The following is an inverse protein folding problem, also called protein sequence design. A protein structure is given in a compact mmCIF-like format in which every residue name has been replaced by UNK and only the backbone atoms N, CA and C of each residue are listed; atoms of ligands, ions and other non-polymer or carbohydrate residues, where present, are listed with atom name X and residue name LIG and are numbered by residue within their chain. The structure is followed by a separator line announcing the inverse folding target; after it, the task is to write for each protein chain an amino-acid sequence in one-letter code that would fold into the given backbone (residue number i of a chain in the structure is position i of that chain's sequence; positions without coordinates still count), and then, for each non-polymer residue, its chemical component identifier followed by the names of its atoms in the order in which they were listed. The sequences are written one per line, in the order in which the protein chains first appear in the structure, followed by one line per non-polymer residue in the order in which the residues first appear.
data_IF_052115871683
#
_entry.id   IF_052115871683
#
_cell.length_a   1.000
_cell.length_b   1.000
_cell.length_c   1.000
_cell.angle_alpha   90.00
_cell.angle_beta   90.00
_cell.angle_gamma   90.00
#
_symmetry.space_group_name_H-M   'P 1'
#
loop_
_entity.id
_entity.type
_entity.pdbx_description
1 polymer ?
#
# COMPACT_ATOMS: atom_id res chain seq x y z
N UNK A 1 -63.08 -10.20 57.26
CA UNK A 1 -61.67 -10.15 56.00
C UNK A 1 -61.11 -10.44 56.06
N UNK A 2 -60.46 -11.72 55.38
CA UNK A 2 -58.88 -12.28 55.11
C UNK A 2 -58.08 -11.77 54.39
N UNK A 3 -56.65 -11.05 54.98
CA UNK A 3 -56.13 -10.34 54.85
C UNK A 3 -54.80 -11.83 54.12
N UNK A 4 -54.77 -11.37 53.07
CA UNK A 4 -53.93 -12.21 52.16
C UNK A 4 -52.58 -11.41 51.63
N UNK A 5 -51.47 -11.29 52.49
CA UNK A 5 -50.29 -11.18 52.41
C UNK A 5 -49.01 -12.15 52.99
N UNK A 6 -49.09 -12.74 51.93
CA UNK A 6 -47.96 -13.90 51.44
C UNK A 6 -47.07 -13.33 50.58
N UNK A 7 -45.84 -12.43 50.38
CA UNK A 7 -45.48 -12.38 49.19
C UNK A 7 -44.13 -12.66 49.61
N UNK A 8 -43.86 -14.35 48.90
CA UNK A 8 -43.01 -15.03 49.05
C UNK A 8 -42.23 -14.89 48.83
N UNK A 9 -41.12 -14.67 50.11
CA UNK A 9 -39.45 -14.68 49.65
C UNK A 9 -38.96 -15.10 48.53
N UNK A 10 -38.88 -14.44 47.06
CA UNK A 10 -37.62 -14.95 46.26
C UNK A 10 -36.44 -15.60 46.35
N UNK A 11 -36.20 -16.35 46.50
CA UNK A 11 -35.04 -16.91 46.54
C UNK A 11 -33.51 -16.83 45.87
N UNK A 12 -33.32 -15.74 45.65
CA UNK A 12 -32.63 -14.54 45.19
C UNK A 12 -31.59 -15.90 44.66
N UNK A 13 -30.75 -16.47 45.56
CA UNK A 13 -29.91 -17.43 45.68
C UNK A 13 -30.28 -18.54 44.60
N UNK A 14 -31.31 -19.39 44.45
CA UNK A 14 -31.47 -20.26 43.34
C UNK A 14 -31.91 -19.17 42.04
N UNK A 15 -32.09 -18.30 42.00
CA UNK A 15 -32.07 -17.30 40.76
C UNK A 15 -30.61 -16.72 40.44
N UNK A 16 -29.89 -16.30 41.91
CA UNK A 16 -28.95 -16.26 40.52
C UNK A 16 -27.55 -17.46 39.78
N UNK A 17 -27.86 -18.79 41.18
CA UNK A 17 -27.50 -20.09 40.09
C UNK A 17 -28.37 -20.48 38.64
N UNK A 18 -29.29 -20.25 38.64
CA UNK A 18 -30.25 -20.19 37.75
C UNK A 18 -29.79 -19.82 36.20
N UNK A 19 -29.24 -17.99 36.44
CA UNK A 19 -28.74 -17.17 35.81
C UNK A 19 -27.19 -17.79 35.49
N UNK A 20 -26.54 -18.01 36.85
CA UNK A 20 -25.07 -18.52 36.11
C UNK A 20 -24.99 -19.74 35.02
N UNK A 21 -25.81 -20.89 35.72
CA UNK A 21 -26.44 -21.77 34.71
C UNK A 21 -26.80 -21.47 33.39
N UNK A 22 -27.25 -20.23 32.83
CA UNK A 22 -27.80 -20.21 32.15
C UNK A 22 -27.04 -18.99 31.30
N UNK A 23 -26.13 -18.37 31.48
CA UNK A 23 -24.50 -17.94 31.06
C UNK A 23 -23.93 -18.59 30.69
N UNK A 24 -23.66 -19.67 31.62
CA UNK A 24 -22.60 -20.80 31.05
C UNK A 24 -22.93 -21.79 29.82
N UNK A 25 -24.28 -21.78 29.85
CA UNK A 25 -25.06 -22.43 28.90
C UNK A 25 -24.78 -21.66 26.95
N UNK A 26 -25.16 -20.25 27.57
CA UNK A 26 -25.44 -19.53 26.47
C UNK A 26 -23.44 -19.14 25.86
N UNK A 27 -22.96 -19.39 26.59
CA UNK A 27 -20.94 -18.99 26.55
C UNK A 27 -20.88 -20.61 25.79
N UNK A 28 -21.44 -21.41 26.10
CA UNK A 28 -20.20 -23.14 25.31
C UNK A 28 -21.81 -22.85 23.85
N UNK A 29 -23.01 -22.37 24.35
CA UNK A 29 -23.36 -22.30 22.17
C UNK A 29 -22.65 -21.37 21.34
N UNK A 30 -21.75 -20.30 22.41
CA UNK A 30 -21.55 -19.66 21.17
C UNK A 30 -19.85 -19.82 21.40
N UNK A 31 -18.96 -20.50 21.73
CA UNK A 31 -18.33 -21.13 21.24
C UNK A 31 -18.03 -22.58 20.57
N UNK A 32 -19.11 -23.31 20.31
CA UNK A 32 -19.76 -24.08 19.57
C UNK A 32 -20.29 -23.38 18.11
N UNK A 33 -20.85 -22.40 18.28
CA UNK A 33 -20.77 -21.36 16.92
C UNK A 33 -19.93 -21.14 16.72
N UNK A 34 -18.44 -20.30 17.09
CA UNK A 34 -17.51 -20.13 17.14
C UNK A 34 -16.98 -21.07 16.30
N UNK A 35 -16.71 -22.52 16.57
CA UNK A 35 -16.55 -23.57 15.34
C UNK A 35 -15.90 -23.50 14.08
N UNK A 36 -17.25 -22.71 13.26
CA UNK A 36 -17.03 -22.67 12.20
C UNK A 36 -15.65 -22.58 11.77
N UNK A 37 -15.40 -22.83 10.98
CA UNK A 37 -13.74 -22.74 10.68
C UNK A 37 -13.65 -21.15 10.31
N UNK A 38 -12.56 -20.28 10.69
CA UNK A 38 -12.70 -19.10 10.47
C UNK A 38 -12.30 -18.57 8.60
N UNK A 39 -13.32 -18.24 8.17
CA UNK A 39 -13.50 -18.23 6.52
C UNK A 39 -12.04 -18.02 6.21
N UNK A 40 -11.66 -18.70 5.36
CA UNK A 40 -10.47 -18.59 5.05
C UNK A 40 -9.57 -17.37 4.33
N UNK A 41 -9.06 -16.39 5.16
CA UNK A 41 -8.47 -15.32 4.08
C UNK A 41 -8.28 -15.51 3.08
N UNK A 42 -8.80 -14.61 1.67
CA UNK A 42 -8.27 -15.17 0.71
C UNK A 42 -6.66 -15.35 0.03
N UNK A 43 -6.57 -16.44 -0.15
CA UNK A 43 -5.13 -17.09 -0.76
C UNK A 43 -5.14 -16.73 -2.23
N UNK A 44 -3.85 -15.96 -2.69
CA UNK A 44 -3.66 -15.67 -4.23
C UNK A 44 -3.20 -17.01 -4.35
N UNK A 45 -3.37 -17.38 -5.91
CA UNK A 45 -3.26 -18.66 -6.75
C UNK A 45 -1.98 -19.02 -6.87
N UNK A 46 -1.03 -17.93 -6.59
CA UNK A 46 0.42 -18.26 -6.71
C UNK A 46 0.93 -18.80 -5.30
N UNK A 47 0.33 -18.37 -4.24
CA UNK A 47 0.66 -19.67 -2.93
C UNK A 47 -0.31 -20.21 -2.68
N UNK A 48 -1.17 -21.20 -3.21
CA UNK A 48 -2.07 -22.10 -3.30
C UNK A 48 -1.40 -23.77 -3.01
N UNK A 49 -0.61 -23.36 -3.61
CA UNK A 49 0.35 -25.02 -3.37
C UNK A 49 1.48 -25.08 -2.27
N UNK A 50 1.39 -23.57 -1.55
CA UNK A 50 2.58 -23.30 -1.06
C UNK A 50 2.14 -23.75 0.58
N UNK A 51 2.73 -25.24 0.84
CA UNK A 51 2.52 -25.85 2.29
C UNK A 51 3.39 -24.76 3.43
N UNK A 52 2.31 -24.87 4.71
CA UNK A 52 2.71 -23.92 5.69
C UNK A 52 4.00 -24.50 6.43
N UNK A 53 5.27 -23.67 6.93
CA UNK A 53 6.28 -24.22 7.28
C UNK A 53 5.76 -25.44 8.50
N UNK A 54 4.69 -24.71 9.52
CA UNK A 54 3.93 -24.88 10.69
C UNK A 54 3.58 -26.69 10.64
N UNK A 55 2.90 -26.46 9.28
CA UNK A 55 2.49 -28.03 9.13
C UNK A 55 3.85 -28.88 8.88
N UNK A 56 4.14 -28.54 8.38
CA UNK A 56 5.62 -29.59 8.23
C UNK A 56 6.26 -30.05 9.56
N UNK A 57 6.04 -28.63 10.22
CA UNK A 57 6.67 -29.19 11.83
C UNK A 57 6.28 -30.18 12.41
N UNK A 58 4.30 -29.96 12.26
CA UNK A 58 3.75 -30.50 13.07
C UNK A 58 3.28 -31.91 12.84
N UNK A 59 3.85 -32.28 11.64
CA UNK A 59 3.77 -33.47 10.57
C UNK A 59 5.40 -34.17 10.82
N UNK A 60 5.99 -33.83 11.46
CA UNK A 60 7.18 -34.67 11.95
C UNK A 60 7.05 -35.42 12.80
N UNK A 61 6.93 -37.00 12.84
CA UNK A 61 6.92 -37.78 14.23
C UNK A 61 8.03 -37.46 15.06
N UNK A 62 7.60 -37.14 16.28
CA UNK A 62 8.18 -36.80 16.90
C UNK A 62 9.14 -38.28 17.67
N UNK A 63 10.01 -38.36 17.16
CA UNK A 63 10.95 -39.36 17.27
C UNK A 63 10.96 -39.84 19.24
N UNK A 64 10.58 -41.31 19.45
CA UNK A 64 11.02 -41.66 20.79
C UNK A 64 11.72 -41.35 21.16
N UNK A 65 12.18 -40.40 22.38
CA UNK A 65 13.54 -39.76 22.98
C UNK A 65 13.55 -41.55 23.64
N UNK A 66 15.41 -41.50 23.81
CA UNK A 66 15.45 -42.84 24.35
C UNK A 66 15.76 -42.20 26.24
N UNK A 67 15.22 -43.23 26.87
CA UNK A 67 15.31 -42.93 28.29
C UNK A 67 16.74 -42.63 29.17
N UNK A 68 17.49 -43.13 28.19
CA UNK A 68 19.16 -42.29 28.54
C UNK A 68 18.96 -40.75 28.58
N UNK A 69 18.48 -40.12 27.88
CA UNK A 69 18.80 -38.69 27.33
C UNK A 69 18.43 -37.86 28.72
N UNK A 70 18.18 -38.31 29.90
CA UNK A 70 17.73 -37.37 30.90
C UNK A 70 19.02 -37.63 32.00
N UNK A 71 20.72 -38.50 31.58
CA UNK A 71 21.60 -37.82 32.67
C UNK A 71 22.65 -37.11 31.73
N UNK A 72 22.73 -35.97 32.39
CA UNK A 72 23.95 -34.83 31.98
C UNK A 72 24.95 -35.75 32.31
N UNK A 73 25.82 -35.66 31.06
CA UNK A 73 27.18 -36.51 31.22
C UNK A 73 27.86 -34.91 31.36
N UNK A 74 29.13 -35.15 32.32
CA UNK A 74 29.82 -34.08 32.38
C UNK A 74 30.38 -33.37 31.13
N UNK A 75 30.45 -32.08 31.07
CA UNK A 75 31.22 -31.30 29.79
C UNK A 75 30.44 -31.07 28.96
N UNK A 76 29.25 -31.92 28.55
CA UNK A 76 28.44 -32.08 27.90
C UNK A 76 27.96 -31.00 27.31
N UNK A 77 27.98 -29.65 27.86
CA UNK A 77 27.11 -28.81 27.42
C UNK A 77 28.24 -27.52 27.18
N UNK A 78 29.45 -27.80 27.55
CA UNK A 78 30.80 -26.90 27.34
C UNK A 78 31.31 -26.46 25.79
N UNK A 79 30.68 -25.59 25.32
CA UNK A 79 31.28 -25.26 24.36
C UNK A 79 32.63 -25.49 24.30
N UNK A 80 33.00 -25.08 22.42
CA UNK A 80 34.46 -24.94 22.32
C UNK A 80 35.01 -23.69 23.16
N UNK A 81 36.35 -24.07 23.70
CA UNK A 81 37.29 -22.98 24.54
C UNK A 81 37.23 -21.78 23.32
N UNK A 82 36.42 -20.69 24.07
CA UNK A 82 36.42 -19.35 23.48
C UNK A 82 37.69 -19.07 23.84
N UNK A 83 38.77 -18.20 22.67
CA UNK A 83 39.87 -17.86 22.79
C UNK A 83 39.75 -16.48 23.18
N UNK A 84 39.87 -15.58 24.54
CA UNK A 84 40.08 -14.17 24.62
C UNK A 84 39.68 -13.60 24.22
N UNK A 85 39.38 -13.06 22.93
CA UNK A 85 39.90 -11.70 21.71
C UNK A 85 40.00 -10.60 23.07
N UNK A 86 41.96 -10.08 22.58
CA UNK A 86 41.84 -8.99 23.23
C UNK A 86 41.06 -8.06 22.64
N UNK A 87 40.74 -7.09 23.53
CA UNK A 87 39.65 -6.04 23.86
C UNK A 87 39.27 -5.43 21.77
N UNK A 88 38.11 -4.93 22.05
CA UNK A 88 37.75 -4.97 20.00
C UNK A 88 38.37 -3.45 20.19
N UNK A 89 38.92 -2.81 19.24
CA UNK A 89 39.73 -1.67 18.82
C UNK A 89 38.44 -0.26 18.67
N UNK A 90 37.97 -0.36 19.68
CA UNK A 90 36.79 0.64 19.77
C UNK A 90 36.56 1.58 21.16
N UNK A 91 36.97 2.73 21.28
CA UNK A 91 36.99 3.39 22.47
C UNK A 91 35.59 3.37 23.24
N UNK A 92 34.92 3.05 24.10
CA UNK A 92 33.62 3.10 24.39
C UNK A 92 33.54 4.61 25.27
N UNK A 93 32.85 5.12 24.38
CA UNK A 93 32.51 6.50 24.73
C UNK A 93 30.84 6.18 25.63
N UNK A 94 31.37 6.56 27.29
CA UNK A 94 30.43 6.66 28.14
C UNK A 94 30.23 7.97 28.38
N UNK A 95 29.06 7.85 28.52
CA UNK A 95 28.23 9.15 28.86
C UNK A 95 28.18 9.91 30.09
N UNK A 96 28.73 8.75 31.15
CA UNK A 96 28.52 9.12 32.31
C UNK A 96 29.46 9.77 33.25
N UNK A 97 28.94 11.19 33.34
CA UNK A 97 30.32 11.49 34.91
C UNK A 97 30.03 11.16 35.43
N UNK A 98 31.83 11.06 35.71
CA UNK A 98 32.44 10.98 36.84
C UNK A 98 31.86 11.14 38.10
N UNK A 99 31.94 10.29 39.26
CA UNK A 99 31.25 10.42 40.90
C UNK A 99 32.30 11.70 41.03
N UNK A 100 31.98 13.00 41.46
CA UNK A 100 32.95 13.58 41.82
C UNK A 100 33.74 13.13 43.12
N UNK A 101 35.30 13.86 43.37
CA UNK A 101 35.87 13.56 44.49
C UNK A 101 35.23 13.26 45.67
N UNK A 102 35.72 12.87 46.55
CA UNK A 102 35.76 12.84 47.74
C UNK A 102 35.99 14.14 48.40
N UNK A 103 36.54 14.95 48.48
CA UNK A 103 37.22 16.35 48.43
C UNK A 103 35.78 17.24 48.42
N UNK A 104 34.81 16.85 47.76
CA UNK A 104 34.24 17.52 46.87
C UNK A 104 32.49 17.74 47.89
N UNK A 105 32.82 16.81 49.03
CA UNK A 105 32.02 16.47 49.89
C UNK A 105 32.20 17.61 51.25
N UNK A 106 33.06 18.33 51.30
CA UNK A 106 33.88 19.44 52.16
C UNK A 106 32.53 20.57 52.82
N UNK A 107 31.87 20.57 53.74
CA UNK A 107 30.96 21.30 54.52
C UNK A 107 30.00 21.13 53.69
N UNK A 108 28.95 20.23 53.94
CA UNK A 108 27.31 20.29 53.91
C UNK A 108 26.62 21.53 54.60
N UNK A 109 26.79 22.89 53.74
CA UNK A 109 25.89 23.44 54.00
C UNK A 109 24.43 23.46 54.33
N UNK A 110 23.27 22.74 55.06
CA UNK A 110 22.40 22.74 54.44
C UNK A 110 21.59 24.00 54.70
N UNK A 111 21.14 24.18 53.66
CA UNK A 111 21.12 25.58 53.04
C UNK A 111 19.70 25.73 53.86
N UNK A 112 19.14 25.49 55.23
CA UNK A 112 18.24 25.90 55.92
C UNK A 112 17.29 27.06 55.11
N UNK A 113 16.43 27.35 54.50
CA UNK A 113 15.82 28.14 54.31
C UNK A 113 14.67 28.03 54.82
N UNK A 114 14.78 29.34 55.43
CA UNK A 114 13.92 30.13 56.47
C UNK A 114 12.57 30.12 55.97
N UNK A 115 11.89 29.20 54.84
CA UNK A 115 10.21 28.78 54.94
C UNK A 115 9.18 28.04 55.42
N UNK A 116 8.19 29.13 55.59
CA UNK A 116 7.14 28.70 56.32
C UNK A 116 6.51 27.55 55.64
N UNK A 117 6.96 26.61 55.80
CA UNK A 117 6.04 25.32 55.19
C UNK A 117 4.58 25.26 55.48
N UNK A 118 4.30 25.79 56.66
CA UNK A 118 2.65 25.91 56.86
C UNK A 118 1.86 26.38 56.25
N UNK A 119 2.49 27.92 55.83
CA UNK A 119 1.59 28.72 54.79
C UNK A 119 2.06 28.45 53.55
N UNK A 120 2.80 27.89 52.69
CA UNK A 120 2.89 27.18 51.85
C UNK A 120 2.44 25.99 51.46
N UNK A 121 2.34 25.53 52.39
CA UNK A 121 0.56 24.10 52.27
C UNK A 121 -0.37 24.59 52.21
N UNK A 122 -0.76 25.51 53.07
CA UNK A 122 -2.30 25.77 53.28
C UNK A 122 -2.37 26.93 52.37
N UNK A 123 -1.58 27.39 51.25
CA UNK A 123 -2.04 28.01 50.15
C UNK A 123 -2.26 26.84 49.13
N UNK A 124 -1.12 25.92 49.16
CA UNK A 124 -1.39 24.71 48.18
C UNK A 124 -2.52 24.14 48.52
N UNK A 125 -3.42 23.64 49.55
CA UNK A 125 -4.33 23.15 49.85
C UNK A 125 -5.33 23.47 49.45
N UNK A 126 -5.59 25.10 49.33
CA UNK A 126 -6.55 26.01 49.07
C UNK A 126 -6.65 26.28 47.29
N UNK A 127 -5.47 25.61 46.63
CA UNK A 127 -5.21 25.84 45.17
C UNK A 127 -5.83 24.35 44.68
N UNK A 128 -5.45 23.56 45.37
CA UNK A 128 -5.69 22.08 44.94
C UNK A 128 -7.08 21.79 44.69
N UNK A 129 -7.65 22.00 43.44
CA UNK A 129 -8.77 21.43 42.78
C UNK A 129 -9.09 20.06 43.10
N UNK A 130 -10.64 19.65 43.79
CA UNK A 130 -10.46 18.04 43.64
C UNK A 130 -11.16 17.54 42.36
N UNK A 131 -9.99 17.13 42.26
CA UNK A 131 -10.01 15.94 40.70
C UNK A 131 -11.21 15.12 40.86
N UNK A 132 -12.12 14.87 39.82
CA UNK A 132 -13.36 13.68 39.76
C UNK A 132 -12.79 12.50 39.84
N UNK A 133 -12.97 11.56 40.23
CA UNK A 133 -12.82 10.10 40.13
C UNK A 133 -12.75 9.63 39.04
N UNK A 134 -12.08 9.11 37.88
CA UNK A 134 -11.94 9.15 36.61
C UNK A 134 -13.48 8.15 36.21
N UNK A 135 -14.12 7.62 37.54
CA UNK A 135 -15.74 6.57 37.07
C UNK A 135 -16.92 7.74 36.69
N UNK A 136 -16.54 8.93 37.49
CA UNK A 136 -17.73 9.87 37.93
C UNK A 136 -17.74 10.80 36.28
N UNK A 137 -16.62 11.10 35.44
CA UNK A 137 -16.49 12.07 34.16
C UNK A 137 -16.79 10.47 32.71
N UNK A 138 -16.26 9.72 33.31
CA UNK A 138 -16.12 8.64 31.84
C UNK A 138 -17.07 9.02 31.01
N UNK A 139 -18.71 8.87 31.35
CA UNK A 139 -19.73 9.19 30.31
C UNK A 139 -19.32 10.42 29.23
N UNK A 140 -19.11 11.64 30.37
CA UNK A 140 -19.20 12.46 29.63
C UNK A 140 -18.06 12.79 28.91
N UNK A 141 -16.85 12.38 29.37
CA UNK A 141 -15.23 12.43 28.51
C UNK A 141 -15.46 11.21 27.28
N UNK A 142 -16.32 10.29 27.65
CA UNK A 142 -16.93 9.66 26.08
C UNK A 142 -17.59 10.53 25.09
N UNK A 143 -18.85 10.88 25.37
CA UNK A 143 -19.79 12.18 25.15
C UNK A 143 -18.80 13.39 24.09
N UNK A 144 -17.82 13.35 24.74
CA UNK A 144 -16.66 14.68 24.41
C UNK A 144 -16.17 14.40 23.32
N UNK A 145 -15.36 13.15 23.42
CA UNK A 145 -14.41 12.33 22.39
C UNK A 145 -15.37 11.96 21.21
N UNK A 146 -16.47 11.36 21.44
CA UNK A 146 -17.21 11.33 20.21
C UNK A 146 -17.61 12.82 19.50
N UNK A 147 -18.10 13.68 20.24
CA UNK A 147 -18.40 14.92 19.17
C UNK A 147 -17.20 15.62 18.73
N UNK A 148 -16.27 15.41 19.68
CA UNK A 148 -15.21 16.01 18.44
C UNK A 148 -14.63 14.86 17.01
N UNK A 149 -14.75 13.64 17.17
CA UNK A 149 -14.69 12.55 16.26
C UNK A 149 -15.12 13.35 15.05
N UNK A 150 -16.74 13.47 15.53
CA UNK A 150 -17.75 13.93 14.52
C UNK A 150 -17.59 15.19 14.28
N UNK A 151 -16.94 15.55 14.95
CA UNK A 151 -16.57 17.61 14.34
C UNK A 151 -15.80 17.46 13.17
N UNK A 152 -14.60 16.51 13.30
CA UNK A 152 -13.34 16.60 12.33
C UNK A 152 -13.58 15.45 11.00
N UNK A 153 -15.07 14.89 11.01
CA UNK A 153 -15.42 14.21 9.84
C UNK A 153 -16.71 14.87 8.68
N UNK A 154 -15.70 15.23 7.43
CA UNK A 154 -16.87 15.48 6.61
C UNK A 154 -17.60 14.38 5.79
N UNK A 155 -18.78 14.21 5.91
CA UNK A 155 -19.51 13.17 5.56
C UNK A 155 -19.91 13.68 3.71
N UNK A 156 -19.60 12.45 3.32
CA UNK A 156 -19.75 12.77 2.17
C UNK A 156 -18.63 12.89 0.91
N UNK A 157 -17.39 12.92 1.61
CA UNK A 157 -16.67 13.42 0.96
C UNK A 157 -15.95 11.40 1.25
N UNK A 158 -15.33 11.25 -0.18
CA UNK A 158 -14.60 10.16 -0.40
C UNK A 158 -12.91 10.23 0.32
N UNK A 159 -12.79 9.03 1.12
CA UNK A 159 -11.34 8.93 1.86
C UNK A 159 -10.36 9.21 1.09
N UNK A 160 -9.40 9.74 1.37
CA UNK A 160 -8.08 9.68 0.59
C UNK A 160 -7.67 8.49 0.03
N UNK A 161 -7.25 7.69 0.90
CA UNK A 161 -7.31 6.44 0.09
C UNK A 161 -7.65 5.71 -1.07
N UNK A 162 -8.89 6.04 -1.51
CA UNK A 162 -9.67 5.83 -2.40
C UNK A 162 -9.57 6.84 -3.51
N UNK A 163 -9.14 8.32 -3.48
CA UNK A 163 -9.01 9.21 -4.31
C UNK A 163 -7.75 8.76 -4.62
N UNK A 164 -6.89 8.44 -3.97
CA UNK A 164 -5.09 8.22 -4.26
C UNK A 164 -5.18 6.66 -5.13
N UNK A 165 -6.06 6.03 -5.03
CA UNK A 165 -6.38 4.16 -5.26
C UNK A 165 -6.62 4.56 -7.11
N UNK A 166 -7.74 5.42 -7.22
CA UNK A 166 -8.34 6.11 -8.62
C UNK A 166 -7.29 6.48 -9.54
N UNK A 167 -6.56 7.49 -8.90
CA UNK A 167 -5.74 8.37 -9.75
C UNK A 167 -4.65 7.16 -10.24
N UNK A 168 -4.01 6.36 -9.16
CA UNK A 168 -3.28 5.22 -9.10
C UNK A 168 -3.95 3.94 -10.89
N UNK A 169 -4.95 4.15 -10.82
CA UNK A 169 -5.88 2.86 -11.74
C UNK A 169 -6.14 4.01 -12.87
N UNK A 170 -6.18 5.23 -12.91
CA UNK A 170 -6.18 5.97 -14.22
C UNK A 170 -4.71 6.14 -14.75
N UNK A 171 -3.80 6.49 -14.13
CA UNK A 171 -2.05 6.52 -14.76
C UNK A 171 -1.69 5.02 -15.28
N UNK A 172 -2.10 3.49 -14.24
CA UNK A 172 -2.05 2.27 -14.97
C UNK A 172 -2.83 2.34 -16.49
N UNK A 173 -3.78 2.83 -16.33
CA UNK A 173 -3.93 2.43 -17.32
C UNK A 173 -4.36 3.59 -18.53
N UNK A 174 -3.73 4.84 -18.50
CA UNK A 174 -3.00 5.66 -19.10
C UNK A 174 -1.53 5.01 -19.93
N UNK A 175 -1.17 4.31 -18.98
CA UNK A 175 0.14 4.05 -19.42
C UNK A 175 -0.44 2.28 -20.58
N UNK A 176 -1.12 1.59 -19.85
CA UNK A 176 -1.48 0.78 -20.52
C UNK A 176 -2.03 1.00 -22.53
N UNK A 177 -2.70 2.12 -22.32
CA UNK A 177 -3.66 2.30 -23.44
C UNK A 177 -2.23 3.19 -24.35
N UNK A 178 -0.93 3.70 -23.98
CA UNK A 178 0.40 4.21 -24.55
C UNK A 178 1.07 3.11 -25.28
N UNK A 179 1.18 1.87 -24.16
CA UNK A 179 1.97 0.94 -24.39
C UNK A 179 1.21 -0.07 -25.21
N UNK A 180 -0.32 -0.07 -24.99
CA UNK A 180 -1.13 -1.42 -26.03
C UNK A 180 -0.81 -0.54 -27.85
N UNK A 181 -0.18 -1.60 -28.69
CA UNK A 181 0.18 -1.19 -29.89
C UNK A 181 -0.95 -1.08 -30.62
N UNK A 182 -1.32 -0.15 -31.64
CA UNK A 182 -2.77 -0.19 -32.32
C UNK A 182 -3.07 -1.60 -32.53
N UNK A 183 -4.00 -2.18 -32.68
CA UNK A 183 -4.10 -3.57 -33.68
C UNK A 183 -3.80 -3.61 -34.55
N UNK A 184 -4.06 -2.57 -35.62
CA UNK A 184 -4.28 -2.30 -36.66
C UNK A 184 -2.55 -2.53 -37.25
N UNK A 185 -1.99 -2.53 -36.54
CA UNK A 185 -0.70 -1.86 -36.87
C UNK A 185 0.72 -3.25 -37.33
N UNK A 186 0.76 -3.58 -38.57
CA UNK A 186 1.60 -4.69 -38.76
C UNK A 186 2.70 -5.21 -38.21
N UNK A 187 3.29 -6.63 -38.11
CA UNK A 187 4.69 -6.52 -37.51
C UNK A 187 5.80 -5.88 -38.54
N UNK A 188 6.85 -5.39 -37.49
CA UNK A 188 7.71 -4.82 -38.47
C UNK A 188 7.71 -3.24 -38.70
N UNK A 189 6.07 -2.93 -38.90
CA UNK A 189 5.91 -1.36 -39.15
C UNK A 189 6.24 -0.20 -38.18
N UNK A 190 6.05 0.59 -38.39
CA UNK A 190 5.95 1.74 -37.49
C UNK A 190 4.94 2.59 -37.73
N UNK A 191 4.21 3.58 -36.90
CA UNK A 191 3.56 4.57 -37.48
C UNK A 191 4.24 6.09 -37.71
N UNK A 192 4.28 6.60 -38.47
CA UNK A 192 4.52 7.67 -39.45
C UNK A 192 4.20 8.76 -38.48
N UNK A 193 4.78 9.67 -37.86
CA UNK A 193 4.01 11.09 -36.98
C UNK A 193 3.51 11.57 -37.77
N UNK A 194 2.69 12.70 -37.92
CA UNK A 194 1.62 13.50 -38.25
C UNK A 194 2.19 14.95 -38.94
N UNK A 195 3.75 15.06 -38.26
CA UNK A 195 4.57 16.11 -39.34
C UNK A 195 5.17 15.47 -40.31
N UNK A 196 5.59 14.64 -40.32
CA UNK A 196 6.09 13.73 -41.37
C UNK A 196 5.37 13.25 -42.26
N UNK A 197 4.42 13.20 -42.25
CA UNK A 197 3.19 12.64 -42.70
C UNK A 197 2.83 13.61 -43.65
N UNK A 198 2.34 14.93 -42.70
CA UNK A 198 1.90 16.10 -43.65
C UNK A 198 2.99 16.67 -44.57
N UNK A 199 4.07 16.82 -44.38
CA UNK A 199 5.09 17.61 -44.97
C UNK A 199 5.32 16.50 -46.27
N UNK A 200 5.57 14.90 -46.05
CA UNK A 200 5.40 13.77 -47.38
C UNK A 200 4.34 13.96 -48.00
N UNK A 201 2.92 14.60 -47.69
CA UNK A 201 2.00 15.18 -48.85
C UNK A 201 1.88 16.52 -49.03
N UNK A 202 2.37 17.34 -48.72
CA UNK A 202 3.02 18.82 -49.19
C UNK A 202 4.02 18.18 -50.30
N UNK A 203 5.12 17.67 -50.53
CA UNK A 203 5.65 17.29 -51.24
C UNK A 203 5.60 16.64 -52.11
N UNK A 204 4.42 15.40 -51.92
CA UNK A 204 4.12 14.42 -53.09
C UNK A 204 2.96 15.86 -54.14
N UNK A 205 2.72 16.52 -53.40
CA UNK A 205 1.54 17.45 -54.29
C UNK A 205 2.08 18.80 -54.82
N UNK A 206 3.09 19.52 -54.68
CA UNK A 206 4.18 19.69 -55.30
C UNK A 206 4.60 19.28 -56.45
N UNK A 207 4.77 17.78 -56.27
CA UNK A 207 5.55 16.93 -57.44
C UNK A 207 4.44 16.40 -58.34
N UNK A 208 3.47 16.28 -58.03
CA UNK A 208 1.88 16.14 -58.93
C UNK A 208 1.68 17.34 -59.73
N UNK A 209 1.97 18.40 -59.38
CA UNK A 209 1.69 19.81 -59.99
C UNK A 209 2.25 20.01 -60.94
N UNK A 210 4.36 19.80 -60.61
CA UNK A 210 5.09 19.91 -61.46
C UNK A 210 4.87 18.75 -62.69
N UNK A 211 4.77 17.28 -62.43
CA UNK A 211 4.72 16.64 -63.47
C UNK A 211 3.48 17.03 -64.47
N UNK A 212 2.09 17.23 -64.07
CA UNK A 212 0.88 17.94 -64.24
C UNK A 212 1.22 19.00 -65.36
N UNK A 213 2.51 20.07 -64.88
CA UNK A 213 2.89 21.34 -65.71
C UNK A 213 3.78 20.73 -66.43
N UNK A 214 4.73 19.36 -66.45
CA UNK A 214 5.21 18.98 -67.75
C UNK A 214 4.56 18.53 -68.41
N UNK A 215 3.54 17.79 -68.06
CA UNK A 215 2.35 17.23 -69.33
C UNK A 215 1.41 18.24 -70.06
N UNK A 216 1.46 18.98 -69.59
CA UNK A 216 0.39 20.17 -70.12
C UNK A 216 1.75 20.99 -71.07
N UNK A 217 3.06 21.02 -71.68
CA UNK A 217 3.76 21.73 -71.95
C UNK A 217 4.28 20.77 -73.21
N UNK A 218 3.85 19.59 -73.17
CA UNK A 218 4.02 18.30 -74.29
C UNK A 218 3.30 19.10 -75.75
N UNK A 219 3.59 18.89 -76.71
CA UNK A 219 2.73 19.55 -77.81
C UNK A 219 1.69 18.57 -78.31
N UNK A 220 0.35 19.46 -78.33
CA UNK A 220 -0.73 18.66 -78.74
C UNK A 220 -0.83 17.44 -79.54
N UNK A 221 0.16 17.33 -80.53
CA UNK A 221 -0.27 16.41 -81.46
C UNK A 221 0.72 15.25 -81.21
N UNK A 222 0.54 14.26 -80.93
CA UNK A 222 1.45 12.38 -80.32
C UNK A 222 2.10 12.08 -81.38
N UNK A 223 2.89 12.64 -82.99
CA UNK A 223 3.38 12.20 -83.77
C UNK A 223 4.42 11.47 -84.08
N UNK A 224 5.73 12.00 -82.76
CA UNK A 224 6.69 10.96 -82.69
C UNK A 224 6.31 9.84 -81.69
N UNK A 225 7.11 8.74 -82.09
CA UNK A 225 7.02 7.50 -81.26
C UNK A 225 7.76 8.05 -79.60
N UNK A 226 8.80 9.24 -79.62
CA UNK A 226 9.54 9.28 -78.27
C UNK A 226 8.17 10.53 -77.99
N UNK A 227 7.67 11.79 -78.36
CA UNK A 227 6.88 12.48 -77.51
C UNK A 227 5.71 11.24 -76.71
N UNK A 228 5.19 10.61 -77.58
CA UNK A 228 4.18 9.31 -76.65
C UNK A 228 4.92 9.04 -75.45
N UNK A 229 6.03 7.81 -75.71
CA UNK A 229 6.77 7.43 -74.59
C UNK A 229 6.90 8.51 -73.53
N UNK A 230 7.65 9.66 -73.74
CA UNK A 230 7.61 10.45 -72.58
C UNK A 230 5.97 11.11 -71.93
N UNK A 231 5.13 11.23 -72.52
CA UNK A 231 4.00 11.23 -72.13
C UNK A 231 3.56 10.23 -71.34
N UNK A 232 3.42 8.98 -71.71
CA UNK A 232 3.29 7.95 -71.02
C UNK A 232 3.69 7.62 -69.66
N UNK A 233 5.47 8.19 -69.75
CA UNK A 233 6.31 8.09 -68.48
C UNK A 233 5.58 9.22 -67.42
N UNK A 234 5.25 10.23 -68.18
CA UNK A 234 4.61 11.18 -67.52
C UNK A 234 3.38 10.76 -66.58
N UNK A 235 2.38 9.95 -67.51
CA UNK A 235 1.27 9.85 -66.95
C UNK A 235 1.25 8.47 -66.44
N UNK A 236 2.55 7.77 -66.20
CA UNK A 236 2.67 6.48 -65.05
C UNK A 236 2.94 7.31 -64.03
N UNK A 237 3.81 7.99 -63.96
CA UNK A 237 4.84 8.72 -62.59
C UNK A 237 3.57 9.27 -62.16
N UNK A 238 2.54 10.21 -62.58
CA UNK A 238 1.43 10.68 -62.24
C UNK A 238 0.66 9.43 -61.46
N UNK A 239 0.00 8.49 -61.79
CA UNK A 239 -0.53 7.23 -61.62
C UNK A 239 0.08 6.84 -59.71
N UNK A 240 1.57 6.70 -60.22
CA UNK A 240 2.15 6.65 -58.72
C UNK A 240 2.46 7.76 -57.57
N UNK A 241 2.19 8.71 -58.29
CA UNK A 241 2.19 10.14 -57.15
C UNK A 241 0.69 10.03 -56.48
N UNK A 242 -0.29 9.93 -57.52
CA UNK A 242 -1.28 9.99 -56.90
C UNK A 242 -1.95 8.41 -55.60
N UNK A 243 -1.18 7.69 -56.29
CA UNK A 243 -1.62 6.35 -55.69
C UNK A 243 -0.66 6.82 -53.71
N UNK A 244 0.36 7.75 -54.13
CA UNK A 244 0.85 7.85 -52.70
C UNK A 244 0.27 8.89 -52.16
N UNK A 245 -0.26 9.81 -52.77
CA UNK A 245 -0.99 10.67 -52.18
C UNK A 245 -2.03 10.46 -51.23
N UNK A 246 -3.11 9.22 -52.19
CA UNK A 246 -3.85 7.99 -51.76
C UNK A 246 -3.60 7.92 -50.05
N UNK A 247 -2.57 6.93 -50.04
CA UNK A 247 -1.88 6.61 -48.82
C UNK A 247 -1.62 8.23 -47.77
N UNK A 248 -0.99 8.72 -48.05
CA UNK A 248 -0.55 9.87 -47.02
C UNK A 248 -1.58 11.13 -46.64
N UNK A 249 -2.75 10.36 -47.38
CA UNK A 249 -4.05 11.49 -46.86
C UNK A 249 -4.39 11.02 -45.95
N UNK A 250 -4.79 9.41 -45.45
CA UNK A 250 -5.01 9.29 -44.81
C UNK A 250 -4.76 9.40 -43.15
N UNK A 251 -5.52 9.41 -41.87
CA UNK A 251 -4.93 9.91 -40.76
C UNK A 251 -3.80 8.99 -40.09
N UNK A 252 -3.53 7.91 -40.48
CA UNK A 252 -2.33 6.80 -39.74
C UNK A 252 -2.29 6.56 -41.02
N UNK A 253 -1.00 6.34 -40.96
CA UNK A 253 0.17 5.86 -41.71
C UNK A 253 1.08 4.88 -41.72
N UNK A 254 1.44 3.54 -42.05
CA UNK A 254 2.38 2.54 -41.13
C UNK A 254 3.75 2.51 -42.01
N UNK A 255 4.56 2.43 -41.91
CA UNK A 255 6.32 2.59 -42.72
C UNK A 255 6.83 1.49 -42.47
N UNK A 256 6.81 0.34 -43.05
CA UNK A 256 8.12 -0.77 -43.07
C UNK A 256 9.34 0.20 -42.32
N UNK A 257 10.03 -0.52 -41.32
CA UNK A 257 11.41 -0.41 -40.61
C UNK A 257 12.22 -1.50 -41.12
N UNK A 258 13.23 -0.95 -42.09
CA UNK A 258 14.37 -1.51 -42.90
C UNK A 258 15.10 -2.29 -41.34
N UNK A 259 15.13 -3.66 -40.43
CA UNK A 259 15.90 -3.73 -39.39
C UNK A 259 17.53 -4.41 -40.25
#
# INVERSE_FOLDING_TARGET
MRNNFDLGAKNQLNENVRRMREIQRRCKQKEEQKKEPVKILWKSEKYSNVESKIKQDVQKPQTPRPSSATFLRAHSRAGPPVKLESRPCTPDISEKTSVPPASSAGDVKLVRNNFDFIKVNGINARRHAVQRPPSATSVDDYRRRQDELLSHHQFGEVPDYLRKRNQMWQREEEERIRNTPDPAMPPNHRQLPDSERTETLNLLTQKQNDVIGQIQKLPIGADTMRVRQHRQSLEKQLVEIEEAIKIFSRPKVFVRVET
#
